data_IF_929706655431
#
_entry.id   IF_929706655431
#
_cell.length_a   1.000
_cell.length_b   1.000
_cell.length_c   1.000
_cell.angle_alpha   90.00
_cell.angle_beta   90.00
_cell.angle_gamma   90.00
#
_symmetry.space_group_name_H-M   'P 1'
#
loop_
_entity.id
_entity.type
_entity.pdbx_description
1 polymer ?
#
# COMPACT_ATOMS: atom_id res chain seq x y z
N UNK A 1 -13.01 35.57 -10.67
CA UNK A 1 -13.74 34.54 -10.56
C UNK A 1 -12.42 33.48 -9.93
N UNK A 2 -13.41 32.93 -9.09
CA UNK A 2 -12.59 31.94 -8.37
C UNK A 2 -12.00 31.08 -9.17
N UNK A 3 -10.77 30.16 -9.31
CA UNK A 3 -10.19 29.23 -10.57
C UNK A 3 -10.17 28.34 -9.82
N UNK A 4 -11.42 27.71 -9.99
CA UNK A 4 -11.99 26.23 -9.62
C UNK A 4 -11.38 24.94 -9.84
N UNK A 5 -9.79 25.15 -10.90
CA UNK A 5 -9.08 24.50 -11.96
C UNK A 5 -7.82 24.45 -11.14
N UNK A 6 -7.47 25.34 -10.00
CA UNK A 6 -5.61 25.56 -9.24
C UNK A 6 -5.56 24.43 -8.28
N UNK A 7 -5.22 23.21 -8.83
CA UNK A 7 -4.82 22.30 -7.94
C UNK A 7 -4.85 22.45 -6.34
N UNK A 8 -4.00 23.67 -6.07
CA UNK A 8 -3.46 24.74 -5.13
C UNK A 8 -4.79 24.86 -4.11
N UNK A 9 -5.84 25.58 -4.64
CA UNK A 9 -7.16 25.76 -4.29
C UNK A 9 -7.82 24.76 -4.06
N UNK A 10 -7.86 23.50 -4.15
CA UNK A 10 -8.15 22.37 -3.41
C UNK A 10 -8.04 21.97 -2.28
N UNK A 11 -8.75 22.20 -1.30
CA UNK A 11 -8.47 21.51 0.28
C UNK A 11 -8.59 20.17 0.02
N UNK A 12 -7.73 19.76 1.18
CA UNK A 12 -7.49 18.40 1.30
C UNK A 12 -8.62 17.67 2.04
N UNK A 13 -10.00 17.14 1.43
CA UNK A 13 -10.73 16.80 1.93
C UNK A 13 -10.40 15.20 2.39
N UNK A 14 -9.41 14.93 2.56
CA UNK A 14 -9.22 13.96 3.38
C UNK A 14 -8.09 13.68 4.13
N UNK A 15 -8.71 13.02 5.27
CA UNK A 15 -7.69 13.26 6.22
C UNK A 15 -6.11 12.34 5.97
N UNK A 16 -5.06 13.58 6.25
CA UNK A 16 -3.83 13.21 5.62
C UNK A 16 -2.88 12.70 6.42
N UNK A 17 -2.99 11.06 6.38
CA UNK A 17 -2.21 10.07 6.62
C UNK A 17 -1.29 9.42 5.84
N UNK A 18 -0.62 10.15 5.72
CA UNK A 18 0.26 9.52 4.15
C UNK A 18 1.12 8.71 4.53
N UNK A 19 2.06 9.09 5.25
CA UNK A 19 3.25 7.96 6.15
C UNK A 19 2.29 6.83 7.13
N UNK A 20 1.50 6.85 7.49
CA UNK A 20 0.40 5.51 7.77
C UNK A 20 -0.11 4.95 6.70
N UNK A 21 -0.83 5.41 5.29
CA UNK A 21 -1.34 4.96 4.54
C UNK A 21 0.39 3.99 3.85
N UNK A 22 1.21 4.89 3.44
CA UNK A 22 2.05 4.17 3.04
C UNK A 22 3.09 3.05 3.73
N UNK A 23 2.89 3.13 5.17
CA UNK A 23 3.51 1.94 6.19
C UNK A 23 2.64 0.73 5.64
N UNK A 24 1.22 1.02 5.97
CA UNK A 24 0.09 0.38 5.97
C UNK A 24 -0.01 -0.66 4.57
N UNK A 25 0.02 0.18 3.31
CA UNK A 25 0.07 -0.08 2.19
C UNK A 25 1.14 -0.96 1.68
N UNK A 26 2.44 -0.72 2.14
CA UNK A 26 3.79 -1.01 1.46
C UNK A 26 3.61 -2.48 2.24
N UNK A 27 3.95 -2.74 3.35
CA UNK A 27 3.89 -3.18 4.85
C UNK A 27 2.70 -4.52 4.58
N UNK A 28 1.85 -4.37 4.35
CA UNK A 28 0.61 -5.41 4.10
C UNK A 28 1.05 -6.32 2.83
N UNK A 29 1.34 -5.79 1.68
CA UNK A 29 1.57 -6.15 0.98
C UNK A 29 3.29 -7.44 0.69
N UNK A 30 3.90 -5.79 1.30
CA UNK A 30 5.08 -6.73 1.43
C UNK A 30 5.39 -8.13 2.45
N UNK A 31 4.21 -7.91 3.45
CA UNK A 31 3.47 -9.18 4.35
C UNK A 31 3.58 -10.44 3.79
N UNK A 32 2.40 -10.08 2.88
CA UNK A 32 1.30 -11.02 2.09
C UNK A 32 2.43 -11.66 1.22
N UNK A 33 3.35 -10.94 0.24
CA UNK A 33 3.94 -11.68 -0.49
C UNK A 33 5.12 -12.62 0.46
N UNK A 34 5.73 -11.82 1.44
CA UNK A 34 6.92 -13.10 2.43
C UNK A 34 5.77 -14.30 2.29
N UNK A 35 4.63 -13.76 3.16
CA UNK A 35 3.85 -15.51 3.00
C UNK A 35 3.58 -16.43 2.04
N UNK A 36 3.34 -15.90 0.68
CA UNK A 36 3.08 -16.37 -0.79
C UNK A 36 4.68 -17.35 -0.20
N UNK A 37 5.51 -16.22 -0.35
CA UNK A 37 6.97 -17.03 -0.74
C UNK A 37 7.24 -18.43 0.26
N UNK A 38 6.86 -17.87 1.53
CA UNK A 38 7.40 -19.03 2.92
C UNK A 38 6.35 -20.28 2.29
N UNK A 39 5.19 -20.31 1.73
CA UNK A 39 3.98 -21.21 1.39
C UNK A 39 4.69 -22.12 0.58
N UNK A 40 5.05 -21.58 -0.98
CA UNK A 40 5.75 -21.81 -1.74
C UNK A 40 7.03 -22.60 -1.69
N UNK A 41 8.00 -22.04 -1.02
CA UNK A 41 9.16 -23.13 -0.18
C UNK A 41 8.73 -24.07 0.42
N UNK A 42 8.11 -24.39 1.22
CA UNK A 42 7.20 -25.14 2.37
C UNK A 42 6.68 -26.22 1.23
N UNK A 43 6.15 -25.76 -0.01
CA UNK A 43 4.92 -26.88 -1.06
C UNK A 43 6.68 -27.47 -1.82
N UNK A 44 7.40 -26.61 -2.33
CA UNK A 44 8.82 -27.01 -2.99
C UNK A 44 9.43 -28.13 -1.89
N UNK A 45 9.78 -28.06 -0.95
CA UNK A 45 10.26 -28.75 0.31
C UNK A 45 9.40 -30.37 0.61
N UNK A 46 7.87 -29.94 0.27
CA UNK A 46 7.49 -31.35 0.14
C UNK A 46 7.19 -32.26 -0.89
N UNK A 47 7.46 -31.39 -1.73
CA UNK A 47 6.94 -31.87 -2.99
C UNK A 47 8.82 -32.78 -3.57
N UNK A 48 9.72 -31.81 -2.98
CA UNK A 48 11.25 -32.26 -3.79
C UNK A 48 12.06 -32.90 -3.13
#
# INVERSE_FOLDING_TARGET
>A
MENVRDPREHYNEEPRNDLFDLMFGFGGFLGFMTLVFAVMVIIKFVIS
#
